data_IF_795672135721
#
_entry.id   IF_795672135721
#
_cell.length_a   1.000
_cell.length_b   1.000
_cell.length_c   1.000
_cell.angle_alpha   90.00
_cell.angle_beta   90.00
_cell.angle_gamma   90.00
#
_symmetry.space_group_name_H-M   'P 1'
#
loop_
_entity.id
_entity.type
_entity.pdbx_description
1 polymer ?
#
# COMPACT_ATOMS: atom_id res chain seq x y z
N UNK A 1 16.54 -21.91 -8.89
CA UNK A 1 15.15 -21.51 -9.00
C UNK A 1 14.52 -21.14 -10.88
N UNK A 2 14.75 -22.40 -11.47
CA UNK A 2 14.85 -22.32 -12.52
C UNK A 2 14.37 -23.88 -13.24
N UNK A 3 14.55 -24.53 -11.58
CA UNK A 3 14.03 -26.24 -12.15
C UNK A 3 12.98 -26.91 -12.52
N UNK A 4 11.69 -25.76 -12.26
CA UNK A 4 10.16 -26.41 -12.36
C UNK A 4 10.01 -25.20 -13.28
N UNK A 5 9.74 -24.57 -14.28
CA UNK A 5 8.98 -23.85 -15.09
C UNK A 5 7.50 -23.66 -15.02
N UNK A 6 6.99 -24.91 -15.24
CA UNK A 6 6.20 -25.47 -15.69
C UNK A 6 4.96 -25.39 -13.65
N UNK A 7 5.68 -25.76 -13.03
CA UNK A 7 5.04 -25.56 -11.86
C UNK A 7 5.08 -24.07 -10.58
N UNK A 8 6.05 -23.15 -11.24
CA UNK A 8 6.24 -21.75 -10.73
C UNK A 8 4.87 -21.13 -11.73
N UNK A 9 4.47 -21.81 -12.80
CA UNK A 9 3.45 -20.85 -13.64
C UNK A 9 2.45 -21.40 -13.25
N UNK A 10 1.99 -22.43 -12.38
CA UNK A 10 0.64 -22.99 -12.09
C UNK A 10 0.60 -22.00 -10.41
N UNK A 11 1.90 -21.59 -9.32
CA UNK A 11 1.54 -21.06 -8.57
C UNK A 11 1.10 -19.92 -8.77
N UNK A 12 1.94 -19.12 -9.49
CA UNK A 12 1.55 -17.52 -10.09
C UNK A 12 0.72 -17.59 -10.80
N UNK A 13 0.17 -18.50 -11.75
CA UNK A 13 -1.13 -18.24 -12.23
C UNK A 13 -2.19 -18.93 -10.62
N UNK A 14 -2.42 -19.33 -10.32
CA UNK A 14 -3.25 -19.70 -9.14
C UNK A 14 -3.31 -18.23 -7.68
N UNK A 15 -2.21 -17.83 -8.09
CA UNK A 15 -1.78 -16.21 -6.85
C UNK A 15 -2.32 -15.70 -7.66
N UNK A 16 -2.29 -15.03 -9.17
CA UNK A 16 -3.04 -13.79 -9.03
C UNK A 16 -4.44 -14.07 -9.92
N UNK A 17 -4.70 -14.75 -10.48
CA UNK A 17 -5.77 -14.92 -11.24
C UNK A 17 -6.74 -14.53 -10.40
N UNK A 18 -7.52 -14.54 -9.46
CA UNK A 18 -8.38 -13.65 -8.31
C UNK A 18 -8.58 -12.43 -8.95
N UNK A 19 -7.57 -11.77 -8.53
CA UNK A 19 -7.04 -10.39 -8.80
C UNK A 19 -7.69 -10.21 -10.65
N UNK A 20 -6.77 -10.87 -10.89
CA UNK A 20 -7.12 -10.34 -12.81
C UNK A 20 -8.59 -10.28 -13.19
N UNK A 21 -9.16 -12.08 -12.21
CA UNK A 21 -10.79 -11.99 -12.77
C UNK A 21 -11.99 -10.91 -12.40
N UNK A 22 -11.10 -10.25 -11.04
CA UNK A 22 -12.20 -9.46 -10.05
C UNK A 22 -12.03 -7.67 -11.16
N UNK A 23 -10.68 -7.57 -11.65
CA UNK A 23 -10.68 -6.63 -12.77
C UNK A 23 -11.36 -6.54 -13.65
N UNK A 24 -11.37 -8.01 -14.11
CA UNK A 24 -11.55 -8.14 -16.02
C UNK A 24 -13.70 -7.87 -15.56
N UNK A 25 -14.55 -8.40 -14.24
CA UNK A 25 -15.55 -8.91 -13.99
C UNK A 25 -15.76 -6.94 -13.64
N UNK A 26 -14.98 -5.91 -13.41
CA UNK A 26 -15.51 -4.79 -12.80
C UNK A 26 -15.37 -3.85 -14.15
N UNK A 27 -14.95 -4.46 -15.31
CA UNK A 27 -15.44 -4.19 -17.12
C UNK A 27 -16.86 -4.68 -17.04
N UNK A 28 -17.66 -5.41 -16.33
CA UNK A 28 -18.85 -5.85 -16.59
C UNK A 28 -18.95 -6.41 -18.03
N UNK A 29 -17.60 -7.51 -17.96
CA UNK A 29 -17.54 -8.44 -18.97
C UNK A 29 -17.05 -7.94 -20.37
N UNK A 30 -17.45 -6.23 -20.66
CA UNK A 30 -17.30 -5.56 -22.03
C UNK A 30 -15.61 -5.80 -22.01
N UNK A 31 -15.14 -6.17 -21.75
CA UNK A 31 -13.22 -6.16 -21.96
C UNK A 31 -13.02 -7.46 -23.11
N UNK A 32 -14.53 -8.77 -22.52
CA UNK A 32 -14.08 -9.81 -23.40
C UNK A 32 -14.82 -9.73 -24.83
N UNK A 33 -15.54 -8.56 -24.85
CA UNK A 33 -15.90 -8.34 -26.15
C UNK A 33 -14.72 -7.62 -27.29
N UNK A 34 -13.80 -7.09 -26.89
CA UNK A 34 -12.76 -6.72 -27.67
C UNK A 34 -11.17 -7.48 -26.97
N UNK A 35 -11.15 -8.76 -27.66
CA UNK A 35 -10.09 -9.77 -27.00
C UNK A 35 -8.39 -9.37 -27.20
N UNK A 36 -8.09 -8.72 -28.94
CA UNK A 36 -7.07 -8.34 -28.93
C UNK A 36 -6.34 -7.39 -28.69
N UNK A 37 -7.44 -6.27 -27.90
CA UNK A 37 -6.89 -5.21 -26.83
C UNK A 37 -6.92 -5.67 -26.13
N UNK A 38 -6.77 -7.12 -24.87
CA UNK A 38 -6.51 -7.26 -23.96
C UNK A 38 -4.63 -7.69 -24.01
N UNK A 39 -4.41 -8.02 -24.97
CA UNK A 39 -2.92 -7.85 -25.05
C UNK A 39 -2.80 -6.61 -24.50
N UNK A 40 -2.99 -5.25 -24.47
CA UNK A 40 -2.35 -4.44 -23.77
C UNK A 40 -2.40 -4.74 -22.06
N UNK A 41 -3.35 -4.53 -21.41
CA UNK A 41 -2.85 -5.65 -20.18
C UNK A 41 -1.60 -6.74 -19.80
N UNK A 42 -1.08 -7.53 -21.00
CA UNK A 42 -0.38 -9.02 -20.63
C UNK A 42 0.91 -8.31 -19.92
N UNK A 43 1.67 -7.56 -20.63
CA UNK A 43 2.77 -7.50 -19.79
C UNK A 43 3.01 -7.16 -18.33
N UNK A 44 1.72 -5.86 -18.13
CA UNK A 44 1.65 -5.57 -16.36
C UNK A 44 1.32 -6.69 -16.06
N UNK A 45 0.28 -7.54 -16.26
CA UNK A 45 -0.43 -8.48 -15.56
C UNK A 45 0.18 -9.73 -15.44
N UNK A 46 1.55 -10.36 -16.57
CA UNK A 46 2.31 -11.05 -16.79
C UNK A 46 3.53 -10.71 -15.50
N UNK A 47 4.06 -9.55 -15.77
CA UNK A 47 5.43 -9.19 -14.52
C UNK A 47 4.62 -8.88 -13.50
N UNK A 48 3.48 -8.56 -12.69
CA UNK A 48 2.96 -8.64 -11.79
C UNK A 48 3.05 -10.18 -11.61
N UNK A 49 2.72 -10.71 -12.05
CA UNK A 49 1.84 -12.44 -11.68
C UNK A 49 3.56 -12.90 -11.48
N UNK A 50 4.52 -12.99 -12.04
CA UNK A 50 5.84 -13.80 -12.44
C UNK A 50 6.58 -12.60 -11.41
N UNK A 51 6.38 -11.79 -10.03
CA UNK A 51 7.26 -11.54 -9.40
C UNK A 51 7.41 -11.96 -8.48
N UNK A 52 8.46 -11.82 -7.76
CA UNK A 52 8.71 -12.46 -6.35
C UNK A 52 8.31 -11.21 -5.14
N UNK A 53 8.03 -10.04 -5.60
CA UNK A 53 7.61 -8.79 -4.81
C UNK A 53 5.71 -9.12 -4.45
N UNK A 54 5.41 -9.69 -3.28
CA UNK A 54 4.48 -9.78 -3.09
C UNK A 54 3.12 -8.76 -2.70
N UNK A 55 3.91 -7.41 -2.86
CA UNK A 55 3.29 -6.23 -3.00
C UNK A 55 2.58 -6.38 -4.57
N UNK A 56 3.06 -6.71 -5.59
CA UNK A 56 2.10 -6.92 -6.60
C UNK A 56 1.29 -7.86 -7.03
N UNK A 57 1.37 -8.55 -6.14
CA UNK A 57 -0.04 -9.41 -6.00
C UNK A 57 -1.19 -9.17 -5.36
N UNK A 58 -1.28 -8.05 -4.88
CA UNK A 58 -2.39 -7.36 -4.21
C UNK A 58 -2.70 -5.92 -5.04
N UNK A 59 -4.46 -6.15 -4.85
CA UNK A 59 -5.09 -4.80 -5.72
C UNK A 59 -5.28 -3.76 -4.56
N UNK A 60 -4.63 -3.47 -3.38
CA UNK A 60 -4.21 -2.51 -2.52
C UNK A 60 -3.67 -1.69 -2.96
N UNK A 61 -2.65 -2.43 -3.89
CA UNK A 61 -1.09 -0.76 -4.44
C UNK A 61 -1.78 -1.15 -5.60
N UNK A 62 -0.59 0.09 -6.81
CA UNK A 62 -0.87 0.74 -7.68
C UNK A 62 -0.77 -0.34 -8.99
N UNK A 63 0.55 -1.49 -8.64
CA UNK A 63 0.67 -2.45 -9.35
C UNK A 63 -0.36 -2.58 -10.63
N UNK A 64 -1.13 -2.77 -9.92
CA UNK A 64 -2.12 -3.46 -11.36
C UNK A 64 -2.72 -2.04 -11.81
N UNK A 65 -2.40 -0.64 -11.86
CA UNK A 65 -2.90 0.40 -13.05
C UNK A 65 -2.72 0.05 -14.39
N UNK A 66 -1.45 -0.62 -14.62
CA UNK A 66 -0.89 -0.76 -15.87
C UNK A 66 -2.01 -2.08 -16.37
N UNK A 67 -2.93 -3.03 -15.90
CA UNK A 67 -3.48 -4.08 -16.52
C UNK A 67 -4.92 -3.92 -16.80
N UNK A 68 -4.99 -2.73 -15.02
CA UNK A 68 -6.32 -1.77 -15.65
C UNK A 68 -6.59 -1.27 -16.68
N UNK A 69 -5.69 -0.80 -17.25
CA UNK A 69 -5.76 0.40 -17.82
C UNK A 69 -5.88 -0.61 -19.70
N UNK A 70 -5.11 -1.62 -19.94
CA UNK A 70 -5.27 -2.24 -20.79
C UNK A 70 -7.21 -3.02 -20.89
N UNK A 71 -7.00 -3.44 -19.49
CA UNK A 71 -8.87 -4.04 -19.35
C UNK A 71 -9.33 -2.72 -19.80
N UNK A 72 -9.74 -1.71 -19.40
CA UNK A 72 -10.57 -0.44 -19.63
C UNK A 72 -10.85 -0.10 -21.04
N UNK A 73 -9.41 -0.06 -22.09
CA UNK A 73 -9.36 0.20 -23.26
C UNK A 73 -9.98 -0.85 -23.51
N UNK A 74 -9.82 -2.37 -23.14
CA UNK A 74 -10.74 -3.67 -24.36
C UNK A 74 -12.44 -2.99 -23.78
N UNK A 75 -12.29 -2.84 -22.61
CA UNK A 75 -14.05 -2.94 -22.41
C UNK A 75 -14.74 -1.55 -23.08
N UNK A 76 -13.76 -0.55 -23.29
CA UNK A 76 -14.19 0.90 -24.04
C UNK A 76 -14.86 0.33 -25.50
N UNK A 77 -13.73 -0.21 -26.02
CA UNK A 77 -13.82 -0.81 -27.56
C UNK A 77 -15.41 -2.11 -27.43
N UNK A 78 -15.47 -2.72 -26.64
CA UNK A 78 -15.98 -3.95 -26.24
C UNK A 78 -17.51 -3.43 -26.48
N UNK A 79 -17.67 -2.21 -25.54
CA UNK A 79 -19.42 -1.67 -25.83
C UNK A 79 -19.67 -1.24 -26.91
N UNK A 80 -18.36 -0.60 -27.47
CA UNK A 80 -18.96 -0.40 -29.22
C UNK A 80 -19.42 -1.26 -29.96
N UNK A 81 -18.86 -2.34 -29.52
CA UNK A 81 -19.37 -3.73 -30.40
C UNK A 81 -20.61 -4.54 -29.65
N UNK A 82 -21.12 -3.60 -28.88
CA UNK A 82 -22.31 -4.31 -28.26
C UNK A 82 -23.42 -4.41 -28.96
N UNK A 83 -23.56 -3.32 -30.35
CA UNK A 83 -24.69 -2.88 -30.95
C UNK A 83 -24.80 -4.39 -31.99
N UNK A 84 -23.32 -4.49 -32.24
CA UNK A 84 -23.22 -6.12 -33.13
C UNK A 84 -23.64 -7.42 -32.52
N UNK A 85 -24.08 -7.42 -31.20
CA UNK A 85 -24.57 -8.53 -30.45
C UNK A 85 -26.56 -8.62 -30.76
N UNK A 86 -26.75 -10.06 -30.94
CA UNK A 86 -28.34 -10.21 -30.97
C UNK A 86 -28.74 -9.69 -28.97
N UNK A 87 -29.59 -9.32 -29.73
CA UNK A 87 -30.86 -8.54 -27.93
C UNK A 87 -30.70 -9.93 -27.23
N UNK A 88 -30.92 -10.85 -27.24
CA UNK A 88 -30.19 -12.23 -26.28
C UNK A 88 -29.34 -12.44 -25.59
N UNK A 89 -28.30 -11.90 -26.55
CA UNK A 89 -26.21 -11.90 -26.29
C UNK A 89 -26.24 -10.61 -25.53
N UNK A 90 -26.99 -9.50 -25.71
CA UNK A 90 -27.18 -8.45 -25.36
C UNK A 90 -27.73 -8.25 -23.28
N UNK A 91 -28.36 -9.08 -23.41
CA UNK A 91 -28.86 -8.56 -21.89
C UNK A 91 -28.05 -9.30 -21.22
N UNK A 92 -27.29 -10.39 -20.92
CA UNK A 92 -25.95 -10.40 -19.97
C UNK A 92 -25.26 -9.43 -19.77
N UNK A 93 -25.10 -9.24 -20.73
CA UNK A 93 -23.70 -8.38 -21.02
C UNK A 93 -24.64 -7.02 -20.18
N UNK A 94 -25.36 -6.37 -20.20
CA UNK A 94 -26.48 -5.20 -19.29
C UNK A 94 -26.49 -5.70 -18.07
N UNK A 95 -27.07 -6.87 -17.47
CA UNK A 95 -27.29 -7.18 -16.36
C UNK A 95 -25.48 -7.07 -15.82
N UNK A 96 -24.75 -7.92 -15.92
CA UNK A 96 -23.17 -7.58 -15.91
C UNK A 96 -22.92 -6.26 -15.17
N UNK A 97 -22.90 -5.52 -16.61
CA UNK A 97 -22.77 -3.98 -16.36
C UNK A 97 -23.37 -3.25 -15.19
N UNK A 98 -24.71 -3.62 -15.38
CA UNK A 98 -25.84 -2.87 -14.10
C UNK A 98 -24.97 -3.66 -12.93
N UNK A 99 -25.05 -5.05 -12.29
CA UNK A 99 -24.32 -5.35 -11.08
C UNK A 99 -22.68 -4.71 -11.23
N UNK A 100 -21.24 -4.63 -11.84
CA UNK A 100 -20.73 -4.01 -11.53
C UNK A 100 -20.98 -2.87 -11.32
N UNK A 101 -21.73 -1.80 -11.71
CA UNK A 101 -22.06 -0.47 -11.50
C UNK A 101 -22.46 0.20 -10.28
N UNK A 102 -23.53 -1.02 -9.72
CA UNK A 102 -24.31 -0.93 -8.61
C UNK A 102 -23.05 -1.58 -7.28
N UNK A 103 -22.19 -2.50 -7.86
CA UNK A 103 -20.87 -2.78 -6.43
C UNK A 103 -20.19 -1.86 -6.58
N UNK A 104 -19.48 -1.49 -8.00
CA UNK A 104 -18.60 -0.07 -7.99
C UNK A 104 -19.55 1.35 -7.07
N UNK A 105 -20.70 1.67 -7.26
CA UNK A 105 -20.84 2.60 -6.33
C UNK A 105 -21.33 2.32 -5.25
N UNK A 106 -21.73 1.43 -4.97
CA UNK A 106 -22.01 0.99 -3.22
C UNK A 106 -20.58 0.68 -2.60
N UNK A 107 -19.63 0.41 -2.98
CA UNK A 107 -18.35 0.47 -2.40
C UNK A 107 -17.49 1.81 -2.35
N UNK A 108 -17.52 2.44 -3.82
CA UNK A 108 -17.29 3.53 -3.59
C UNK A 108 -17.85 4.55 -2.40
N UNK A 109 -18.75 4.75 -2.12
CA UNK A 109 -19.75 5.44 -1.61
C UNK A 109 -19.59 4.93 -0.30
N UNK A 110 -19.35 4.15 0.25
CA UNK A 110 -18.65 3.31 1.31
C UNK A 110 -17.47 3.84 1.93
N UNK A 111 -16.52 3.40 0.69
CA UNK A 111 -15.34 3.96 1.37
C UNK A 111 -15.08 5.12 1.35
N UNK A 112 -15.82 5.79 0.37
CA UNK A 112 -15.34 7.53 0.77
C UNK A 112 -16.66 8.01 1.72
N UNK A 113 -17.37 7.89 2.28
CA UNK A 113 -17.85 7.94 3.85
C UNK A 113 -17.21 7.27 4.52
N UNK A 114 -16.33 6.30 4.75
CA UNK A 114 -15.60 5.77 5.86
C UNK A 114 -14.38 6.93 6.15
N UNK A 115 -13.75 7.24 4.70
CA UNK A 115 -12.45 8.17 4.71
C UNK A 115 -12.82 9.89 5.27
N UNK A 116 -14.35 10.27 4.57
CA UNK A 116 -14.43 11.60 4.90
C UNK A 116 -14.88 11.97 6.27
N UNK A 117 -15.42 10.54 7.26
CA UNK A 117 -15.31 10.59 8.61
C UNK A 117 -14.13 10.83 9.13
N UNK A 118 -13.28 10.19 8.79
CA UNK A 118 -11.59 9.63 9.32
C UNK A 118 -11.04 10.48 9.57
N UNK A 119 -10.72 11.75 8.03
CA UNK A 119 -9.58 12.17 8.15
C UNK A 119 -9.73 13.46 8.75
N UNK A 120 -10.65 14.36 9.22
CA UNK A 120 -10.52 15.42 10.41
C UNK A 120 -10.10 15.03 11.90
N UNK A 121 -10.44 13.71 12.02
CA UNK A 121 -10.08 13.28 13.30
C UNK A 121 -8.62 12.34 13.69
N UNK A 122 -8.45 11.86 12.30
CA UNK A 122 -7.07 11.12 12.06
C UNK A 122 -5.87 12.51 12.08
N UNK A 123 -6.03 13.44 10.84
CA UNK A 123 -5.31 14.86 11.51
C UNK A 123 -5.00 15.48 12.60
N UNK A 124 -6.06 16.13 13.39
CA UNK A 124 -5.85 16.71 14.90
C UNK A 124 -5.32 15.70 15.71
N UNK A 125 -5.74 13.82 15.82
CA UNK A 125 -4.80 13.50 16.40
C UNK A 125 -3.17 13.38 15.85
N UNK A 126 -3.00 13.37 15.00
CA UNK A 126 -1.24 13.88 14.48
C UNK A 126 -1.02 15.08 14.92
N UNK A 127 -1.57 16.12 14.73
CA UNK A 127 -1.40 18.00 14.86
C UNK A 127 -1.10 17.29 16.38
N UNK A 128 -1.81 16.75 17.37
CA UNK A 128 -1.87 17.01 19.13
C UNK A 128 -0.59 16.35 19.20
N UNK A 129 -0.42 14.87 18.61
CA UNK A 129 0.58 14.15 19.25
C UNK A 129 1.92 14.48 18.69
N UNK A 130 1.87 15.23 17.62
CA UNK A 130 2.96 15.98 17.05
C UNK A 130 3.66 17.45 17.48
N UNK A 131 2.49 18.01 18.70
CA UNK A 131 3.16 19.01 19.28
C UNK A 131 4.00 18.53 20.22
N UNK A 132 4.39 17.74 21.02
CA UNK A 132 5.26 17.39 21.92
C UNK A 132 6.49 17.28 21.15
N UNK A 133 6.82 17.11 19.96
CA UNK A 133 8.35 16.79 19.74
C UNK A 133 8.81 18.74 18.91
N UNK A 134 10.08 18.76 19.95
CA UNK A 134 9.99 19.82 19.38
C UNK A 134 11.00 19.84 18.10
N UNK A 135 10.98 21.58 17.46
CA UNK A 135 11.52 21.86 15.49
C UNK A 135 13.03 21.31 15.75
N UNK A 136 13.64 21.29 16.67
CA UNK A 136 15.29 21.22 16.57
C UNK A 136 15.62 19.86 16.88
N UNK A 137 14.36 19.08 17.04
CA UNK A 137 14.81 17.45 17.34
C UNK A 137 14.84 16.63 16.23
N UNK A 138 15.84 15.82 16.31
CA UNK A 138 16.13 14.98 15.25
C UNK A 138 14.84 13.45 15.24
N UNK A 139 14.37 13.19 14.48
CA UNK A 139 12.81 12.27 14.82
C UNK A 139 13.29 11.10 13.84
N UNK A 140 12.80 9.59 14.05
CA UNK A 140 12.75 8.84 13.36
C UNK A 140 10.81 8.49 13.29
N UNK A 141 9.92 8.41 11.99
CA UNK A 141 9.09 8.03 11.45
C UNK A 141 8.25 7.07 10.80
N UNK A 142 7.18 6.42 10.95
CA UNK A 142 6.52 5.94 9.68
C UNK A 142 6.09 6.98 8.58
N UNK A 143 6.48 6.31 7.15
CA UNK A 143 6.23 7.07 6.17
C UNK A 143 4.76 8.45 6.19
N UNK A 144 3.63 7.97 6.55
CA UNK A 144 2.35 8.33 6.79
C UNK A 144 2.71 10.26 7.68
N UNK A 145 3.55 10.08 8.54
CA UNK A 145 4.20 10.82 9.44
C UNK A 145 5.20 11.81 8.95
N UNK A 146 5.86 11.38 8.16
CA UNK A 146 7.18 12.42 7.43
C UNK A 146 7.02 13.48 6.73
N UNK A 147 6.12 13.28 6.31
CA UNK A 147 5.78 15.09 5.78
C UNK A 147 5.13 15.56 6.83
N UNK A 148 4.55 16.03 7.49
CA UNK A 148 4.69 16.47 9.06
C UNK A 148 5.25 16.80 10.15
N UNK A 149 6.57 16.50 9.63
CA UNK A 149 7.84 15.90 10.34
C UNK A 149 8.93 17.14 9.63
N UNK A 150 8.75 16.67 8.09
CA UNK A 150 9.73 17.96 7.44
C UNK A 150 10.77 18.93 8.04
N UNK A 151 9.73 19.68 8.48
CA UNK A 151 10.70 20.62 8.93
C UNK A 151 11.41 20.37 10.30
N UNK A 152 11.50 19.23 10.76
CA UNK A 152 12.49 19.07 11.86
C UNK A 152 13.74 18.70 10.96
N UNK A 153 15.02 18.94 12.29
CA UNK A 153 16.29 19.40 12.24
C UNK A 153 17.05 17.79 11.15
N UNK A 154 16.35 16.93 11.21
CA UNK A 154 16.62 15.32 10.76
C UNK A 154 15.03 14.90 11.19
N UNK A 155 14.82 14.18 9.97
CA UNK A 155 14.07 13.38 9.56
C UNK A 155 14.30 12.09 9.24
N UNK A 156 14.24 10.67 10.18
CA UNK A 156 14.46 9.41 8.93
C UNK A 156 13.25 8.62 9.07
N UNK A 157 13.21 7.70 7.74
CA UNK A 157 12.05 6.60 7.60
C UNK A 157 12.23 5.90 9.05
N UNK A 158 11.36 5.56 9.54
CA UNK A 158 11.66 3.60 10.31
C UNK A 158 11.59 2.70 9.10
N UNK A 159 12.91 1.94 9.28
CA UNK A 159 13.27 1.44 10.79
C UNK A 159 14.82 2.40 11.26
N UNK A 160 15.02 3.49 10.15
CA UNK A 160 16.23 3.88 9.78
C UNK A 160 16.29 5.06 10.97
N UNK A 161 17.38 5.45 11.33
CA UNK A 161 18.94 4.92 11.53
C UNK A 161 19.02 3.47 11.99
N UNK A 162 17.94 2.97 13.32
CA UNK A 162 18.22 1.76 14.17
C UNK A 162 18.34 0.23 13.17
N UNK A 163 17.92 0.42 11.84
CA UNK A 163 17.78 -1.04 11.49
C UNK A 163 18.06 -0.38 9.37
N UNK A 164 19.06 -1.25 8.79
CA UNK A 164 19.17 -0.89 7.44
C UNK A 164 17.36 -0.95 6.94
N UNK A 165 17.06 -0.21 6.13
CA UNK A 165 15.72 -0.67 5.55
C UNK A 165 16.09 -1.78 4.23
N UNK A 166 15.19 -2.66 4.27
CA UNK A 166 15.00 -4.11 3.08
C UNK A 166 15.16 -3.29 1.48
N UNK A 167 14.48 -2.30 1.40
CA UNK A 167 14.28 -1.85 -0.04
C UNK A 167 15.53 -1.28 -0.72
N UNK A 168 16.93 -1.11 0.40
CA UNK A 168 18.16 -0.54 0.08
C UNK A 168 18.24 0.75 0.78
N UNK A 169 19.35 0.98 1.43
CA UNK A 169 19.94 2.15 2.62
C UNK A 169 20.80 2.78 1.90
N UNK A 170 20.90 3.77 1.62
CA UNK A 170 21.67 4.61 1.12
C UNK A 170 23.06 4.78 2.40
N UNK A 171 22.95 4.19 3.48
CA UNK A 171 23.78 4.63 4.63
C UNK A 171 24.40 3.04 4.88
N UNK A 172 25.95 3.45 5.46
CA UNK A 172 27.09 2.49 5.72
C UNK A 172 26.04 2.02 6.73
N UNK A 173 26.53 1.22 7.71
CA UNK A 173 26.12 0.80 8.91
C UNK A 173 27.07 1.58 10.29
N UNK A 174 27.82 1.71 9.76
CA UNK A 174 28.74 3.56 10.87
C UNK A 174 27.79 4.20 10.57
N UNK A 175 27.34 4.76 9.52
CA UNK A 175 26.27 6.05 9.49
C UNK A 175 24.57 6.05 10.23
N UNK A 176 24.47 4.61 10.26
CA UNK A 176 23.37 3.99 10.80
C UNK A 176 23.54 4.53 12.04
N UNK A 177 24.17 3.90 12.30
CA UNK A 177 25.27 3.61 14.31
C UNK A 177 24.76 5.57 14.46
N UNK A 178 25.85 6.13 14.15
CA UNK A 178 25.92 7.46 14.52
C UNK A 178 24.82 8.06 14.60
N UNK A 179 23.68 8.28 13.13
CA UNK A 179 22.59 8.83 13.35
C UNK A 179 21.49 8.18 13.92
N UNK A 180 21.57 7.32 14.64
CA UNK A 180 20.79 6.62 15.50
C UNK A 180 21.17 6.58 17.07
N UNK A 181 22.05 7.39 17.20
CA UNK A 181 22.94 8.32 18.54
C UNK A 181 21.98 9.61 18.68
N UNK A 182 21.37 9.85 17.29
CA UNK A 182 21.58 11.76 17.70
C UNK A 182 19.60 11.63 17.64
N UNK A 183 19.10 10.46 16.83
CA UNK A 183 17.36 10.52 17.39
C UNK A 183 17.02 10.23 18.64
N UNK A 184 16.20 11.84 19.08
CA UNK A 184 15.54 11.48 20.26
C UNK A 184 14.44 11.03 20.45
N UNK A 185 13.42 11.72 19.31
CA UNK A 185 11.90 11.18 19.29
C UNK A 185 11.60 10.05 17.75
N UNK A 186 10.93 9.30 18.12
CA UNK A 186 10.36 8.17 17.39
C UNK A 186 8.68 8.17 17.17
N UNK A 187 8.32 8.01 16.19
CA UNK A 187 6.71 8.42 15.96
C UNK A 187 6.21 7.22 15.35
N UNK A 188 5.18 6.65 15.61
CA UNK A 188 4.71 5.30 14.45
C UNK A 188 3.18 5.71 14.53
N UNK A 189 2.34 5.38 13.56
CA UNK A 189 0.84 5.22 13.60
C UNK A 189 0.65 3.30 13.13
N UNK A 190 0.15 2.93 14.55
CA UNK A 190 -0.87 1.18 14.48
C UNK A 190 -1.28 1.22 13.11
N UNK A 191 -2.20 2.25 12.00
CA UNK A 191 -2.64 1.77 11.30
C UNK A 191 -1.49 1.80 9.87
N UNK A 192 -0.43 1.58 9.95
CA UNK A 192 0.45 1.59 8.58
C UNK A 192 0.74 -0.35 9.43
N UNK A 193 0.30 -0.71 10.32
CA UNK A 193 -0.16 -2.22 10.21
C UNK A 193 -1.08 -2.52 9.36
N UNK A 194 -1.48 -2.74 7.60
CA UNK A 194 -2.65 -3.08 7.15
C UNK A 194 -3.37 -4.61 7.33
N UNK A 195 -4.33 -5.12 8.32
CA UNK A 195 -4.80 -6.29 8.26
C UNK A 195 -4.40 -7.31 7.19
N UNK A 196 -3.98 -6.92 6.03
CA UNK A 196 -4.35 -7.92 4.95
C UNK A 196 -3.33 -8.24 3.91
N UNK A 197 -1.78 -8.24 4.96
CA UNK A 197 -0.87 -9.04 4.82
C UNK A 197 0.26 -7.81 3.36
N UNK A 198 -0.43 -6.78 2.72
CA UNK A 198 0.17 -6.11 1.56
C UNK A 198 0.40 -4.64 2.25
N UNK A 199 1.81 -4.54 2.58
CA UNK A 199 2.20 -3.17 3.54
C UNK A 199 2.56 -3.41 5.13
N UNK A 200 2.88 -4.18 5.91
CA UNK A 200 3.46 -3.73 7.08
C UNK A 200 4.68 -3.39 6.17
N UNK A 201 5.48 -2.06 7.10
CA UNK A 201 7.19 -1.57 6.69
C UNK A 201 7.80 -2.83 7.01
N UNK A 202 8.78 -3.30 5.80
CA UNK A 202 9.45 -4.63 6.37
C UNK A 202 9.78 -4.90 7.10
N UNK A 203 10.00 -3.46 8.31
CA UNK A 203 9.63 -3.70 9.70
C UNK A 203 8.82 -4.82 10.44
N UNK A 204 8.84 -5.79 11.24
CA UNK A 204 8.20 -6.46 12.09
C UNK A 204 8.04 -5.22 12.67
N UNK A 205 7.41 -4.10 12.96
CA UNK A 205 6.82 -3.01 13.92
C UNK A 205 7.36 -3.60 15.37
N UNK A 206 6.82 -4.86 15.70
CA UNK A 206 7.22 -5.62 17.21
C UNK A 206 8.66 -5.55 17.09
N UNK A 207 9.41 -5.87 16.59
CA UNK A 207 10.72 -6.11 16.36
C UNK A 207 11.35 -4.73 16.41
N UNK A 208 11.12 -3.50 15.75
CA UNK A 208 11.36 -2.41 15.83
C UNK A 208 10.85 -1.50 17.40
N UNK A 209 9.50 -1.65 17.68
CA UNK A 209 9.13 -1.59 19.34
C UNK A 209 10.21 -2.31 20.10
N UNK A 210 10.51 -3.92 19.96
CA UNK A 210 11.41 -4.15 21.25
C UNK A 210 12.90 -3.78 21.00
N UNK A 211 13.32 -3.54 19.94
CA UNK A 211 14.36 -2.64 19.55
C UNK A 211 14.72 -1.03 20.30
N UNK A 212 13.56 -0.64 20.00
CA UNK A 212 13.68 0.99 20.63
C UNK A 212 13.34 0.89 21.97
N UNK A 213 12.93 0.25 22.68
CA UNK A 213 12.17 -0.38 24.30
C UNK A 213 14.20 -0.66 25.00
N UNK A 214 15.21 -1.09 24.10
CA UNK A 214 15.88 -1.89 24.51
C UNK A 214 17.11 -0.17 24.03
N UNK A 215 16.98 0.35 23.64
CA UNK A 215 17.42 1.74 23.19
C UNK A 215 17.12 2.92 23.90
N UNK A 216 15.93 2.67 25.50
CA UNK A 216 15.78 3.58 25.94
C UNK A 216 14.45 4.70 25.96
N UNK A 217 14.30 4.00 24.63
CA UNK A 217 13.12 5.18 24.57
C UNK A 217 11.47 4.42 24.82
N UNK A 218 10.67 5.15 25.45
CA UNK A 218 9.41 6.02 26.34
C UNK A 218 8.44 6.40 25.25
N UNK A 219 7.41 6.13 25.74
CA UNK A 219 6.53 6.62 25.21
C UNK A 219 5.87 7.85 26.08
N UNK A 220 5.90 8.77 25.20
CA UNK A 220 5.69 9.79 26.18
C UNK A 220 4.18 10.58 25.88
N UNK A 221 3.96 10.23 24.42
CA UNK A 221 2.50 11.07 24.35
C UNK A 221 2.21 9.91 23.43
N UNK A 222 0.24 9.47 23.46
CA UNK A 222 -0.31 8.46 22.90
C UNK A 222 -1.35 9.41 22.23
N UNK A 223 -2.14 9.64 21.01
CA UNK A 223 -3.22 10.05 20.84
C UNK A 223 -3.79 9.31 19.37
N UNK A 224 -4.55 8.62 20.01
CA UNK A 224 -5.58 7.97 19.21
C UNK A 224 -4.44 6.33 18.53
N UNK A 225 -4.02 6.80 17.51
CA UNK A 225 -3.61 5.48 16.63
C UNK A 225 -1.85 5.71 16.21
N UNK A 226 -1.97 7.21 17.11
CA UNK A 226 -0.25 7.86 17.09
C UNK A 226 0.35 7.71 18.22
N UNK A 227 1.78 7.11 18.02
CA UNK A 227 2.57 7.10 19.25
C UNK A 227 3.78 7.67 19.41
N UNK A 228 3.99 8.74 20.33
CA UNK A 228 5.19 9.55 20.81
C UNK A 228 6.25 8.61 21.69
N UNK A 229 7.70 8.68 21.27
CA UNK A 229 8.16 7.67 22.21
C UNK A 229 9.51 9.11 22.44
N UNK A 230 10.32 9.41 23.19
CA UNK A 230 11.52 10.02 23.48
C UNK A 230 12.48 8.77 23.95
N UNK A 231 13.80 9.33 23.63
CA UNK A 231 14.68 8.21 24.25
C UNK A 231 15.03 9.40 25.59
N UNK A 232 15.13 7.96 26.70
CA UNK A 232 15.45 9.24 28.03
C UNK A 232 16.85 9.58 27.86
N UNK A 233 17.23 10.30 27.68
CA UNK A 233 18.75 10.84 27.58
C UNK A 233 19.65 10.13 28.87
N UNK A 234 20.56 9.47 28.14
CA UNK A 234 21.90 8.70 29.19
C UNK A 234 22.17 9.96 30.19
N UNK A 235 21.90 10.19 31.38
CA UNK A 235 22.15 10.92 32.45
C UNK A 235 23.49 11.25 32.32
N UNK A 236 23.86 12.27 31.87
CA UNK A 236 24.66 13.20 31.90
C UNK A 236 24.94 14.32 32.97
#
# INVERSE_FOLDING_TARGET
>A
MLEHPLELLGDVAVASLGDVLLLLLSTGGLALLAPSWLLLSLPTALHNALSAYGVQHDLVHHYHLGTLTGLFVAAAIGAGRLRSLTRLRQLPVYALVSVAAIVAVGVGLSVHNAVTRSIPRQAAAIELALERIPREASVAATWSLMAHLSHRVEVYSLPEPFLSAEWGTSLTTVELAERAEHVRFVVYRDIDVLPSGGYSPPEDLGTVKRLLRRLGFVEVERVGNVHVLERLGNGR
#
